data_IF_374463972269
#
_entry.id   IF_374463972269
#
_cell.length_a   1.000
_cell.length_b   1.000
_cell.length_c   1.000
_cell.angle_alpha   90.00
_cell.angle_beta   90.00
_cell.angle_gamma   90.00
#
_symmetry.space_group_name_H-M   'P 1'
#
loop_
_entity.id
_entity.type
_entity.pdbx_description
1 polymer ?
#
# COMPACT_ATOMS: atom_id res chain seq x y z
N UNK A 1 -22.45 28.96 -4.47
CA UNK A 1 -20.99 28.10 -4.78
C UNK A 1 -21.61 26.38 -4.80
N UNK A 2 -20.73 26.29 -5.97
CA UNK A 2 -21.55 24.69 -5.98
C UNK A 2 -20.42 23.72 -5.38
N UNK A 3 -21.05 22.12 -5.04
CA UNK A 3 -20.23 21.46 -4.27
C UNK A 3 -19.33 20.91 -5.18
N UNK A 4 -19.49 21.01 -6.71
CA UNK A 4 -18.28 20.88 -7.28
C UNK A 4 -17.01 21.03 -7.48
N UNK A 5 -16.94 22.30 -7.63
CA UNK A 5 -15.34 23.45 -7.71
C UNK A 5 -14.43 22.87 -6.24
N UNK A 6 -15.54 22.56 -4.98
CA UNK A 6 -14.75 21.94 -3.74
C UNK A 6 -13.82 21.26 -3.76
N UNK A 7 -14.21 19.91 -4.59
CA UNK A 7 -13.10 19.02 -4.96
C UNK A 7 -12.00 18.86 -5.62
N UNK A 8 -12.59 20.11 -7.00
CA UNK A 8 -10.65 20.22 -7.54
C UNK A 8 -9.94 20.87 -7.11
N UNK A 9 -10.13 21.65 -5.98
CA UNK A 9 -8.99 22.50 -5.18
C UNK A 9 -7.95 21.42 -4.23
N UNK A 10 -8.70 20.42 -3.53
CA UNK A 10 -8.00 19.85 -2.91
C UNK A 10 -7.05 18.88 -3.97
N UNK A 11 -6.83 18.93 -4.57
CA UNK A 11 -5.72 18.68 -5.36
C UNK A 11 -4.13 18.92 -5.55
N UNK A 12 -3.25 19.42 -4.89
CA UNK A 12 -2.45 20.24 -5.55
C UNK A 12 -1.22 19.82 -3.93
N UNK A 13 -0.32 18.60 -4.41
CA UNK A 13 1.16 18.40 -3.98
C UNK A 13 0.81 17.75 -2.32
N UNK A 14 1.47 16.39 -2.93
CA UNK A 14 1.82 15.68 -1.58
C UNK A 14 3.24 14.56 -1.87
N UNK A 15 4.34 14.50 -1.27
CA UNK A 15 5.13 13.81 -1.91
C UNK A 15 4.23 12.66 -1.90
N UNK A 16 4.96 11.79 -3.00
CA UNK A 16 5.08 10.40 -3.07
C UNK A 16 3.49 9.50 -3.20
N UNK A 17 2.41 10.53 -2.39
CA UNK A 17 0.80 9.62 -2.85
C UNK A 17 0.10 10.41 -3.84
N UNK A 18 -0.64 9.37 -4.71
CA UNK A 18 -1.64 9.53 -5.69
C UNK A 18 -2.55 9.83 -4.97
N UNK A 19 -3.36 11.19 -5.24
CA UNK A 19 -4.72 11.53 -5.28
C UNK A 19 -5.31 11.45 -6.75
N UNK A 20 -6.01 10.48 -6.69
CA UNK A 20 -7.05 9.97 -7.47
C UNK A 20 -7.91 11.16 -7.52
N UNK A 21 -7.38 11.91 -8.90
CA UNK A 21 -8.80 12.93 -9.27
C UNK A 21 -9.98 12.47 -9.79
N UNK A 22 -11.26 12.87 -10.05
CA UNK A 22 -12.50 11.88 -10.28
C UNK A 22 -12.27 12.39 -11.87
N UNK A 23 -11.56 13.39 -12.45
CA UNK A 23 -11.08 13.35 -14.10
C UNK A 23 -9.75 12.44 -15.22
N UNK A 24 -10.28 11.68 -14.04
CA UNK A 24 -9.41 10.13 -15.13
C UNK A 24 -8.10 10.52 -15.70
N UNK A 25 -7.08 12.07 -15.54
CA UNK A 25 -5.54 11.96 -15.16
C UNK A 25 -4.68 11.86 -14.15
N UNK A 26 -3.67 10.30 -14.23
CA UNK A 26 -2.74 10.31 -13.07
C UNK A 26 -2.20 11.57 -13.05
N UNK A 27 -1.72 11.87 -11.92
CA UNK A 27 -1.38 13.28 -11.39
C UNK A 27 -0.24 12.42 -11.06
N UNK A 28 1.27 12.68 -11.67
CA UNK A 28 2.26 12.26 -11.14
C UNK A 28 2.95 13.51 -10.06
N UNK A 29 2.77 13.48 -9.13
CA UNK A 29 3.09 13.78 -7.41
C UNK A 29 4.87 13.32 -7.30
N UNK A 30 5.70 14.52 -7.58
CA UNK A 30 7.02 14.13 -7.39
C UNK A 30 7.46 14.52 -5.92
N UNK A 31 7.87 13.71 -5.06
CA UNK A 31 8.21 13.56 -3.63
C UNK A 31 9.04 14.61 -3.37
N UNK A 32 8.83 16.03 -3.47
CA UNK A 32 9.83 16.90 -2.85
C UNK A 32 8.84 17.73 -1.68
N UNK A 33 8.67 17.93 -0.79
CA UNK A 33 8.46 18.75 0.20
C UNK A 33 7.54 17.89 1.37
N UNK A 34 8.13 18.25 2.65
CA UNK A 34 7.40 18.67 4.01
C UNK A 34 6.73 17.31 4.36
N UNK A 35 7.28 16.03 4.45
CA UNK A 35 6.22 15.10 5.46
C UNK A 35 5.45 15.19 5.44
N UNK A 36 4.20 15.43 5.19
CA UNK A 36 2.92 16.35 5.19
C UNK A 36 1.85 14.41 4.30
N UNK A 37 0.92 13.64 5.09
CA UNK A 37 0.18 13.01 4.39
C UNK A 37 -1.15 13.43 4.01
N UNK A 38 -1.51 14.06 3.03
CA UNK A 38 -3.16 14.91 3.22
C UNK A 38 -3.76 13.70 1.90
N UNK A 39 -3.60 12.62 2.69
CA UNK A 39 -5.16 11.62 2.23
C UNK A 39 -5.60 11.33 3.49
N UNK A 40 -6.92 11.37 3.52
CA UNK A 40 -7.53 10.57 4.95
C UNK A 40 -7.17 9.51 5.78
N UNK A 41 -6.23 9.23 6.68
CA UNK A 41 -6.23 7.94 7.53
C UNK A 41 -7.05 7.80 8.15
N UNK A 42 -7.68 6.32 8.26
CA UNK A 42 -8.29 5.49 8.68
C UNK A 42 -8.06 4.99 10.19
N UNK A 43 -6.60 4.67 10.25
CA UNK A 43 -6.29 3.53 11.45
C UNK A 43 -4.96 4.85 12.19
N UNK A 44 -3.93 4.86 11.19
CA UNK A 44 -2.57 5.58 11.89
C UNK A 44 -3.53 7.25 11.86
N UNK A 45 -2.78 7.72 13.15
CA UNK A 45 -2.29 9.36 12.65
C UNK A 45 -1.22 9.65 11.64
N UNK A 46 -1.31 10.85 11.52
CA UNK A 46 0.00 11.43 11.13
C UNK A 46 1.27 10.65 10.60
N UNK A 47 1.69 11.60 12.36
CA UNK A 47 2.55 10.94 13.14
C UNK A 47 3.40 9.62 12.87
N UNK A 48 2.27 8.74 13.04
CA UNK A 48 2.37 6.91 13.12
C UNK A 48 2.81 6.58 11.36
N UNK A 49 1.26 7.36 10.53
CA UNK A 49 1.90 6.82 9.14
C UNK A 49 3.31 7.17 8.56
N UNK A 50 4.01 8.24 9.03
CA UNK A 50 5.42 8.78 8.54
C UNK A 50 6.42 7.76 9.37
N UNK A 51 5.87 6.99 10.38
CA UNK A 51 6.59 6.35 10.75
C UNK A 51 7.05 4.94 10.04
N UNK A 52 5.83 4.68 9.65
CA UNK A 52 5.48 3.35 9.09
C UNK A 52 5.84 3.67 7.84
N UNK A 53 5.75 4.83 6.83
CA UNK A 53 6.12 4.67 5.45
C UNK A 53 7.49 5.07 5.54
N UNK A 54 8.41 5.72 6.50
CA UNK A 54 9.88 5.17 6.67
C UNK A 54 10.37 3.76 6.38
N UNK A 55 10.08 2.94 7.47
CA UNK A 55 9.86 2.19 7.74
C UNK A 55 9.89 0.89 6.04
N UNK A 56 9.01 1.11 5.96
CA UNK A 56 8.40 0.56 4.49
C UNK A 56 9.22 0.98 3.14
N UNK A 57 9.80 2.56 3.23
CA UNK A 57 10.45 2.79 2.36
C UNK A 57 12.34 2.12 2.54
N UNK A 58 12.73 1.77 3.98
CA UNK A 58 13.58 0.94 3.91
C UNK A 58 13.27 -0.89 3.58
N UNK A 59 12.36 -1.14 3.53
CA UNK A 59 12.09 -2.73 3.12
C UNK A 59 11.98 -2.67 1.95
N UNK A 60 11.46 -1.53 1.23
CA UNK A 60 11.48 -1.68 -0.57
C UNK A 60 12.01 -0.33 -0.67
N UNK A 61 12.82 0.15 -0.83
CA UNK A 61 13.47 1.72 -0.83
C UNK A 61 13.28 1.74 -2.66
N UNK A 62 13.21 2.94 -2.73
CA UNK A 62 13.68 3.21 -4.49
C UNK A 62 15.48 3.98 -4.29
N UNK A 63 15.37 3.46 -5.84
CA UNK A 63 16.34 4.20 -6.38
C UNK A 63 16.13 5.02 -7.54
N UNK A 64 17.70 5.06 -8.14
CA UNK A 64 17.62 6.00 -9.51
C UNK A 64 16.79 5.80 -10.55
N UNK A 65 16.40 4.42 -10.64
CA UNK A 65 15.80 3.58 -12.02
C UNK A 65 14.64 2.93 -11.29
N UNK A 66 14.30 2.73 -10.44
CA UNK A 66 13.49 2.28 -9.95
C UNK A 66 12.34 2.83 -8.61
N UNK A 67 11.35 2.82 -8.82
CA UNK A 67 10.90 3.31 -7.59
C UNK A 67 9.90 2.12 -6.38
N UNK A 68 10.54 2.97 -5.22
CA UNK A 68 10.32 2.55 -4.20
C UNK A 68 8.43 2.52 -3.36
N UNK A 69 8.56 2.20 -2.35
CA UNK A 69 7.50 1.70 -1.63
C UNK A 69 6.73 3.27 -1.28
N UNK A 70 7.77 4.47 -0.80
CA UNK A 70 7.37 5.89 -0.97
C UNK A 70 6.34 5.89 -2.21
N UNK A 71 6.62 5.71 -3.20
CA UNK A 71 6.17 6.48 -4.63
C UNK A 71 4.95 5.11 -5.07
N UNK A 72 4.92 4.29 -4.58
CA UNK A 72 3.68 3.30 -4.52
C UNK A 72 2.66 3.35 -3.56
N UNK A 73 3.10 4.61 -3.06
CA UNK A 73 2.07 5.12 -1.62
C UNK A 73 1.53 3.90 -0.52
N UNK A 74 2.70 2.82 -0.47
CA UNK A 74 2.23 1.81 0.35
C UNK A 74 1.93 2.34 1.60
N UNK A 75 1.83 3.30 2.80
CA UNK A 75 1.42 3.60 3.83
C UNK A 75 -0.24 3.85 3.77
N UNK A 76 -0.69 4.41 2.18
CA UNK A 76 -2.22 4.19 2.17
C UNK A 76 -2.66 2.72 1.79
N UNK A 77 -2.11 2.00 1.46
CA UNK A 77 -2.62 0.81 1.58
C UNK A 77 -2.13 -0.23 3.29
N UNK A 78 -1.43 0.28 3.51
CA UNK A 78 -1.41 -0.42 5.01
C UNK A 78 -2.25 0.58 5.92
N UNK A 79 -2.09 1.74 5.56
CA UNK A 79 -3.84 2.06 6.46
C UNK A 79 -5.14 1.68 6.23
N UNK A 80 -4.91 1.40 4.94
CA UNK A 80 -6.59 1.24 4.28
C UNK A 80 -6.75 -0.59 5.16
N UNK A 81 -5.86 -1.54 4.66
CA UNK A 81 -5.69 -2.67 5.69
C UNK A 81 -6.02 -2.42 7.19
N UNK A 82 -5.62 -1.53 7.70
CA UNK A 82 -5.44 -1.65 9.21
C UNK A 82 -6.99 -0.87 9.81
N UNK A 83 -7.18 0.15 8.95
CA UNK A 83 -8.18 0.83 8.80
C UNK A 83 -9.73 -0.08 8.68
N UNK A 84 -9.47 -1.04 8.06
CA UNK A 84 -10.93 -2.25 7.44
C UNK A 84 -11.37 -3.11 8.28
N UNK A 85 -11.91 -4.42 7.90
CA UNK A 85 -12.22 -5.42 8.48
C UNK A 85 -11.09 -6.49 9.13
N UNK A 86 -9.91 -6.76 8.14
CA UNK A 86 -8.69 -7.29 8.05
C UNK A 86 -7.47 -6.40 9.46
N UNK A 87 -7.80 -5.35 9.97
CA UNK A 87 -7.45 -4.91 11.09
C UNK A 87 -8.00 -4.80 12.17
N UNK A 88 -8.91 -5.45 12.34
CA UNK A 88 -9.86 -5.79 13.41
C UNK A 88 -9.83 -7.12 13.34
N UNK A 89 -9.46 -8.27 12.48
CA UNK A 89 -9.41 -9.93 12.85
C UNK A 89 -11.09 -10.71 12.67
N UNK A 90 -12.03 -9.55 12.02
CA UNK A 90 -12.88 -9.90 11.95
C UNK A 90 -13.34 -11.57 11.18
N UNK A 91 -12.32 -11.55 10.38
CA UNK A 91 -12.94 -13.18 9.76
C UNK A 91 -11.83 -14.07 10.21
N UNK A 92 -10.80 -13.65 10.97
CA UNK A 92 -10.26 -14.89 11.89
C UNK A 92 -10.62 -15.87 12.91
N UNK A 93 -10.66 -16.81 13.03
CA UNK A 93 -11.23 -17.20 14.46
C UNK A 93 -9.76 -17.05 15.51
N UNK A 94 -10.43 -16.24 16.67
CA UNK A 94 -10.25 -15.96 17.70
C UNK A 94 -10.31 -16.34 18.89
N UNK A 95 -10.59 -17.42 19.09
CA UNK A 95 -11.27 -18.07 21.17
C UNK A 95 -9.72 -18.86 21.02
N UNK A 96 -9.82 -18.71 22.40
CA UNK A 96 -8.79 -19.49 22.83
C UNK A 96 -8.85 -21.23 23.09
N UNK A 97 -8.20 -21.73 23.20
CA UNK A 97 -6.93 -21.63 23.90
C UNK A 97 -5.87 -20.90 22.25
N UNK A 98 -4.97 -20.01 22.60
CA UNK A 98 -4.41 -19.86 21.31
C UNK A 98 -2.55 -20.18 21.69
N UNK A 99 -2.13 -21.30 21.36
CA UNK A 99 -1.48 -22.46 20.95
C UNK A 99 -0.67 -21.79 20.06
N UNK A 100 0.66 -22.08 20.16
CA UNK A 100 1.88 -22.24 19.26
C UNK A 100 1.45 -23.38 17.83
N UNK A 101 1.01 -22.56 16.53
CA UNK A 101 1.08 -23.71 15.62
C UNK A 101 2.22 -23.73 14.71
N UNK A 102 2.24 -25.33 13.67
CA UNK A 102 3.30 -25.18 13.00
C UNK A 102 3.53 -23.99 11.88
N UNK A 103 4.08 -23.63 11.82
CA UNK A 103 4.72 -22.80 10.31
C UNK A 103 3.51 -22.70 9.15
N UNK A 104 3.12 -23.15 9.10
CA UNK A 104 2.29 -23.76 7.49
C UNK A 104 0.76 -23.00 8.18
N UNK A 105 0.27 -23.31 9.28
CA UNK A 105 -0.77 -22.83 10.40
C UNK A 105 -0.60 -21.39 9.79
N UNK A 106 0.38 -20.55 10.09
CA UNK A 106 0.41 -18.95 10.13
C UNK A 106 0.38 -18.42 11.57
N UNK A 107 -0.12 -17.20 11.54
CA UNK A 107 -0.12 -16.53 13.05
C UNK A 107 -1.40 -17.05 13.81
N UNK A 108 -1.01 -17.73 15.11
CA UNK A 108 -2.07 -18.27 15.99
C UNK A 108 -2.00 -17.36 16.89
N UNK A 109 -1.63 -16.21 17.30
CA UNK A 109 -1.59 -15.45 18.45
C UNK A 109 -2.99 -14.66 18.85
N UNK A 110 -2.77 -14.18 19.45
CA UNK A 110 -4.34 -13.24 19.95
C UNK A 110 -4.10 -12.03 19.39
N UNK A 111 -3.22 -11.20 19.29
CA UNK A 111 -2.86 -9.77 18.77
C UNK A 111 -3.50 -9.96 17.39
N UNK A 112 -4.31 -8.58 16.87
CA UNK A 112 -5.15 -8.13 16.08
C UNK A 112 -4.33 -7.36 15.01
N UNK A 113 -4.11 -7.36 13.67
CA UNK A 113 -2.96 -6.79 12.88
C UNK A 113 -2.68 -5.36 13.44
N UNK A 114 -4.22 -4.54 13.73
CA UNK A 114 -3.98 -3.33 14.22
C UNK A 114 -2.74 -3.03 16.12
N UNK A 115 -2.94 -4.36 16.54
CA UNK A 115 -2.40 -4.39 18.25
C UNK A 115 -1.38 -4.67 17.67
N UNK A 116 -0.79 -5.52 16.80
CA UNK A 116 0.33 -5.98 16.40
C UNK A 116 0.95 -4.62 15.36
N UNK A 117 0.98 -3.44 14.92
CA UNK A 117 1.17 -2.51 14.74
C UNK A 117 1.30 -1.69 15.49
N UNK A 118 0.42 -1.61 16.79
CA UNK A 118 0.78 -0.71 17.64
C UNK A 118 2.26 -0.68 18.55
N UNK A 119 2.31 -1.98 18.85
CA UNK A 119 3.50 -2.40 19.37
C UNK A 119 4.66 -2.40 18.95
N UNK A 120 4.38 -2.38 17.41
CA UNK A 120 5.37 -2.13 16.36
C UNK A 120 6.06 -1.07 16.36
N UNK A 121 5.21 -0.01 16.39
CA UNK A 121 5.27 1.58 16.65
C UNK A 121 6.08 1.89 17.96
N UNK A 122 5.70 1.41 18.92
CA UNK A 122 6.69 1.47 20.24
C UNK A 122 7.94 0.74 20.32
N UNK A 123 8.08 -0.50 19.45
CA UNK A 123 9.69 -0.55 18.73
C UNK A 123 10.41 -0.12 17.67
N UNK A 124 9.77 0.70 17.12
CA UNK A 124 10.40 1.71 16.18
C UNK A 124 10.68 2.68 16.74
N UNK A 125 9.66 3.64 17.47
CA UNK A 125 9.89 4.47 18.36
C UNK A 125 9.59 5.89 17.53
N UNK A 126 9.46 6.98 18.62
CA UNK A 126 8.32 8.19 17.90
C UNK A 126 9.08 9.02 17.14
N UNK A 127 10.69 8.76 16.84
CA UNK A 127 11.49 9.89 16.16
C UNK A 127 12.04 8.99 15.09
N UNK A 128 11.96 7.61 14.77
CA UNK A 128 12.29 6.72 13.57
C UNK A 128 12.48 7.57 12.24
N UNK A 129 11.28 8.21 11.94
CA UNK A 129 11.27 8.79 10.65
C UNK A 129 12.34 9.61 10.63
N UNK A 130 13.07 10.31 11.33
CA UNK A 130 13.83 11.34 11.86
C UNK A 130 15.16 10.77 11.29
N UNK A 131 15.38 9.23 11.74
CA UNK A 131 16.70 8.76 11.59
C UNK A 131 17.10 9.14 10.66
N UNK A 132 18.48 8.85 10.45
CA UNK A 132 19.35 8.27 9.37
C UNK A 132 19.23 7.03 8.59
N UNK A 133 19.17 6.64 7.41
CA UNK A 133 18.59 5.39 6.48
C UNK A 133 19.64 3.98 7.56
N UNK A 134 21.03 4.61 7.93
CA UNK A 134 21.77 3.69 8.26
C UNK A 134 20.96 2.96 9.68
N UNK A 135 20.47 4.06 10.82
CA UNK A 135 20.26 4.22 11.91
C UNK A 135 18.68 3.48 11.72
N UNK A 136 17.72 3.94 11.30
CA UNK A 136 16.82 2.91 10.36
C UNK A 136 17.03 1.50 10.32
N UNK A 137 17.66 1.33 9.51
CA UNK A 137 18.34 -0.16 9.03
C UNK A 137 19.18 -1.27 10.54
N UNK A 138 19.27 -0.22 11.29
CA UNK A 138 19.60 -1.06 12.33
C UNK A 138 18.93 -1.38 13.32
N UNK A 139 17.71 -0.22 13.28
CA UNK A 139 16.65 -0.27 14.13
C UNK A 139 15.60 -1.77 13.75
N UNK A 140 15.46 -1.70 12.43
CA UNK A 140 14.74 -2.42 11.40
C UNK A 140 15.60 -3.94 11.82
N UNK A 141 16.87 -4.53 11.36
CA UNK A 141 17.52 -5.36 12.06
C UNK A 141 17.43 -6.15 13.56
N UNK A 142 16.85 -5.23 14.64
CA UNK A 142 16.90 -4.91 15.71
C UNK A 142 15.53 -6.00 15.99
N UNK A 143 14.90 -5.79 14.79
CA UNK A 143 13.60 -6.76 15.64
C UNK A 143 12.89 -7.24 14.11
N UNK A 144 13.75 -7.67 13.30
CA UNK A 144 13.52 -8.56 12.39
C UNK A 144 12.49 -9.72 12.56
N UNK A 145 13.33 -10.67 13.83
CA UNK A 145 12.55 -11.99 14.20
C UNK A 145 10.99 -11.61 14.56
N UNK A 146 10.64 -10.67 14.73
CA UNK A 146 9.22 -10.00 15.24
C UNK A 146 8.13 -10.17 14.73
N UNK A 147 6.71 -10.87 14.79
CA UNK A 147 5.93 -10.73 14.29
C UNK A 147 5.30 -9.17 13.47
N UNK A 148 5.44 -8.15 13.76
CA UNK A 148 5.54 -7.17 13.15
C UNK A 148 6.29 -7.27 12.29
N UNK A 149 7.91 -7.34 11.97
CA UNK A 149 8.55 -7.00 11.26
C UNK A 149 8.10 -7.86 9.73
N UNK A 150 7.59 -8.84 9.96
CA UNK A 150 7.23 -10.19 9.09
C UNK A 150 5.95 -9.61 8.36
N UNK A 151 5.04 -8.79 9.01
CA UNK A 151 3.73 -8.17 9.01
C UNK A 151 4.09 -6.84 8.06
N UNK A 152 4.55 -6.30 8.91
CA UNK A 152 5.48 -4.71 8.07
C UNK A 152 6.02 -5.19 6.37
N UNK A 153 6.80 -6.35 6.48
CA UNK A 153 7.43 -6.61 5.03
C UNK A 153 6.29 -7.21 4.16
N UNK A 154 5.61 -8.58 4.34
CA UNK A 154 4.05 -8.87 3.68
C UNK A 154 3.26 -7.41 3.25
N UNK A 155 2.92 -6.54 4.12
CA UNK A 155 1.81 -5.29 3.61
C UNK A 155 2.82 -4.14 2.59
N UNK A 156 4.60 -4.24 3.28
CA UNK A 156 4.82 -3.31 2.11
C UNK A 156 4.82 -4.06 0.57
N UNK A 157 5.22 -5.30 0.46
CA UNK A 157 5.12 -6.22 -0.70
C UNK A 157 3.74 -5.85 -1.20
N UNK A 158 2.44 -6.12 -0.48
CA UNK A 158 1.52 -6.62 -0.97
C UNK A 158 0.77 -5.01 -1.66
N UNK A 159 1.45 -3.46 -0.51
CA UNK A 159 1.01 -2.70 -1.42
C UNK A 159 1.85 -2.15 -2.59
N UNK A 160 2.97 -2.65 -2.65
CA UNK A 160 3.72 -2.45 -3.72
C UNK A 160 3.32 -3.11 -5.48
N UNK A 161 2.46 -4.35 -4.85
CA UNK A 161 1.69 -4.85 -6.10
C UNK A 161 0.13 -5.35 -6.09
N UNK A 162 -0.38 -4.79 -5.16
CA UNK A 162 -1.80 -4.75 -5.07
C UNK A 162 -2.23 -4.10 -6.68
N UNK A 163 -3.72 -4.09 -6.80
CA UNK A 163 -4.35 -2.87 -7.62
C UNK A 163 -4.42 -1.48 -7.19
N UNK A 164 -4.48 -0.42 -7.88
CA UNK A 164 -4.58 0.71 -7.45
C UNK A 164 -5.49 1.02 -6.59
N UNK A 165 -6.77 0.15 -6.55
CA UNK A 165 -8.03 0.44 -5.91
C UNK A 165 -8.09 0.20 -4.33
N UNK A 166 -6.98 -0.49 -3.89
CA UNK A 166 -6.65 -0.92 -2.53
C UNK A 166 -5.84 0.15 -2.20
N UNK A 167 -5.19 0.88 -2.47
CA UNK A 167 -4.58 2.36 -2.03
C UNK A 167 -3.05 2.04 -2.23
N UNK A 168 -2.57 1.35 -2.83
CA UNK A 168 -1.14 1.06 -2.94
C UNK A 168 -0.67 0.90 -4.62
N UNK A 169 0.36 1.20 -4.41
CA UNK A 169 0.85 0.54 -6.16
C UNK A 169 0.36 1.68 -7.41
N UNK A 170 0.70 2.87 -6.83
CA UNK A 170 0.23 4.15 -7.01
C UNK A 170 0.88 4.35 -8.80
N UNK A 171 -0.02 4.90 -9.56
CA UNK A 171 0.23 4.86 -11.19
C UNK A 171 0.91 3.48 -11.59
N UNK A 172 0.66 2.28 -11.36
CA UNK A 172 0.67 0.91 -11.46
C UNK A 172 2.20 0.88 -11.92
N UNK A 173 3.24 1.19 -10.66
CA UNK A 173 4.79 1.49 -11.00
C UNK A 173 5.26 0.03 -10.41
N UNK A 174 4.94 -0.89 -9.73
CA UNK A 174 5.22 -1.75 -8.65
C UNK A 174 4.75 -2.81 -10.51
N UNK A 175 3.51 -2.84 -10.87
CA UNK A 175 3.16 -3.94 -12.19
C UNK A 175 3.90 -3.50 -13.14
N UNK A 176 4.41 -1.90 -13.58
CA UNK A 176 5.36 -1.66 -14.32
C UNK A 176 7.03 -2.43 -14.51
N UNK A 177 7.11 -2.25 -13.00
CA UNK A 177 8.63 -2.57 -12.24
C UNK A 177 8.67 -4.72 -12.92
N UNK A 178 7.80 -5.04 -12.64
CA UNK A 178 7.73 -6.42 -13.31
C UNK A 178 7.13 -7.27 -14.40
N UNK A 179 7.11 -5.97 -14.69
CA UNK A 179 6.11 -6.13 -16.64
C UNK A 179 4.68 -7.00 -16.76
N UNK A 180 4.53 -6.76 -15.15
CA UNK A 180 2.94 -7.40 -14.97
C UNK A 180 1.69 -6.60 -15.39
N UNK A 181 1.22 -7.08 -16.79
CA UNK A 181 0.17 -6.08 -17.78
C UNK A 181 -1.17 -5.93 -17.12
N UNK A 182 -2.10 -6.14 -15.38
CA UNK A 182 -2.64 -6.29 -14.73
C UNK A 182 -3.75 -7.14 -15.29
N UNK A 183 -4.66 -7.54 -14.38
CA UNK A 183 -5.92 -8.54 -14.61
C UNK A 183 -6.33 -8.34 -16.19
N UNK A 184 -6.43 -9.90 -16.83
CA UNK A 184 -7.49 -9.89 -18.18
C UNK A 184 -8.34 -11.38 -17.80
N UNK A 185 -9.49 -11.07 -18.54
CA UNK A 185 -10.53 -11.99 -18.49
C UNK A 185 -10.10 -13.07 -19.19
N UNK A 186 -9.28 -12.76 -20.83
CA UNK A 186 -9.09 -13.67 -21.34
C UNK A 186 -8.14 -13.37 -22.41
N UNK A 187 -7.05 -14.22 -22.74
CA UNK A 187 -6.11 -13.92 -23.10
C UNK A 187 -6.33 -14.32 -24.79
N UNK A 188 -7.29 -15.01 -25.20
CA UNK A 188 -7.00 -15.75 -26.09
C UNK A 188 -6.72 -14.55 -27.81
N UNK A 189 -7.87 -13.65 -27.60
CA UNK A 189 -7.67 -12.46 -28.69
C UNK A 189 -5.81 -12.06 -29.07
N UNK A 190 -5.30 -12.15 -27.96
CA UNK A 190 -3.79 -11.33 -27.99
C UNK A 190 -2.94 -12.79 -28.30
N UNK A 191 -3.40 -13.93 -28.21
CA UNK A 191 -2.67 -14.91 -28.57
C UNK A 191 -2.96 -15.45 -30.04
N UNK A 192 -3.82 -15.25 -30.54
CA UNK A 192 -3.90 -14.84 -32.55
C UNK A 192 -3.32 -13.59 -32.58
N UNK A 193 -3.20 -12.78 -32.20
CA UNK A 193 -2.81 -11.06 -32.62
C UNK A 193 -1.36 -11.19 -32.42
N UNK A 194 -0.83 -11.74 -31.57
CA UNK A 194 0.77 -11.37 -31.21
C UNK A 194 1.29 -12.83 -31.26
N UNK A 195 0.88 -13.89 -31.87
CA UNK A 195 1.91 -15.19 -32.13
C UNK A 195 3.10 -15.24 -32.68
N UNK A 196 3.98 -15.62 -32.20
CA UNK A 196 5.26 -15.51 -32.68
C UNK A 196 5.95 -14.23 -32.42
N UNK A 197 5.22 -13.11 -31.81
CA UNK A 197 6.00 -11.86 -31.38
C UNK A 197 5.94 -11.40 -29.88
N UNK A 198 6.88 -10.32 -29.52
CA UNK A 198 7.12 -10.29 -27.94
C UNK A 198 5.96 -9.37 -28.15
N UNK A 199 4.98 -9.65 -26.89
CA UNK A 199 3.79 -8.67 -26.60
C UNK A 199 4.27 -8.04 -25.31
N UNK A 200 4.41 -6.80 -24.74
CA UNK A 200 4.08 -5.95 -23.82
C UNK A 200 3.41 -5.16 -23.55
N UNK A 201 1.92 -5.33 -23.05
CA UNK A 201 1.38 -4.20 -23.38
C UNK A 201 1.62 -3.67 -22.13
N UNK A 202 0.61 -2.19 -21.99
CA UNK A 202 1.00 -1.27 -21.07
C UNK A 202 -0.21 -1.91 -19.69
N UNK A 203 0.39 -1.78 -18.43
CA UNK A 203 -0.10 -1.94 -17.05
C UNK A 203 -1.70 -1.45 -16.82
N UNK A 204 -2.64 -1.98 -16.67
CA UNK A 204 -4.14 -1.80 -15.98
C UNK A 204 -4.73 -1.98 -15.39
N UNK A 205 -4.89 -1.13 -14.14
CA UNK A 205 -5.94 -1.20 -13.15
C UNK A 205 -7.35 -2.31 -13.41
N UNK A 206 -7.76 -2.72 -12.31
CA UNK A 206 -9.24 -3.67 -12.71
C UNK A 206 -10.15 -2.23 -13.39
N UNK A 207 -10.32 -1.78 -12.33
CA UNK A 207 -10.65 0.17 -13.04
C UNK A 207 -10.85 0.76 -14.35
N UNK A 208 -9.24 0.18 -14.79
CA UNK A 208 -9.33 0.85 -16.32
C UNK A 208 -10.05 -0.63 -17.22
N UNK A 209 -10.07 -1.71 -16.73
CA UNK A 209 -10.93 -3.09 -17.42
C UNK A 209 -12.21 -3.15 -17.04
N UNK A 210 -13.04 -2.68 -16.36
CA UNK A 210 -14.13 -2.39 -16.02
C UNK A 210 -14.55 -1.34 -16.66
N UNK A 211 -14.09 -0.62 -17.10
CA UNK A 211 -14.78 0.84 -17.58
C UNK A 211 -15.16 1.83 -16.31
N UNK A 212 -15.56 1.85 -15.49
CA UNK A 212 -15.67 2.13 -13.92
C UNK A 212 -14.60 2.68 -12.89
N UNK A 213 -14.64 3.49 -12.07
CA UNK A 213 -14.04 3.71 -11.43
C UNK A 213 -15.27 3.33 -10.15
N UNK A 214 -14.40 1.86 -9.66
CA UNK A 214 -14.94 1.14 -8.39
C UNK A 214 -14.59 2.28 -7.37
N UNK A 215 -16.08 2.55 -7.39
CA UNK A 215 -16.13 3.27 -5.70
C UNK A 215 -16.65 2.45 -4.71
N UNK A 216 -15.70 2.57 -3.69
CA UNK A 216 -15.53 0.97 -2.78
C UNK A 216 -17.27 1.18 -1.69
N UNK A 217 -18.38 2.69 -2.06
CA UNK A 217 -18.97 2.91 -1.00
C UNK A 217 -20.23 3.02 -1.62
N UNK A 218 -20.17 2.60 -3.31
CA UNK A 218 -21.29 2.54 -3.89
C UNK A 218 -22.03 0.98 -3.15
N UNK A 219 -23.07 1.30 -2.05
CA UNK A 219 -24.23 0.43 -1.95
C UNK A 219 -24.66 -0.01 -2.96
N UNK A 220 -24.93 -1.51 -3.12
CA UNK A 220 -25.88 -1.58 -4.41
C UNK A 220 -26.94 -1.52 -3.55
N UNK A 221 -28.01 -0.93 -4.40
CA UNK A 221 -29.62 -0.92 -4.63
C UNK A 221 -29.95 -2.23 -4.76
#
# INVERSE_FOLDING_TARGET
MRRRHFLTFSATTLGGLLIYTLDRQPMRVHAQSEGKIRVPLRFFDEKEALIIAAAAARIFPSDATEPGATEAGVIIYIDRQLGGPYGRDRNRYTQPPFEDGVPEQGYQGKATPREVYREGLALLGPDFDRLTAVEQDEKLRGIETTYFFRLLRQHTIEGMFCDPMHGGNAGLIGWQAIGYPGPYMSWSEHIEQHYGKAYRPKPRSLSDVVGHAVKPWEEAE
#
